data_IF_697682072117
#
_entry.id   IF_697682072117
#
_cell.length_a   1.000
_cell.length_b   1.000
_cell.length_c   1.000
_cell.angle_alpha   90.00
_cell.angle_beta   90.00
_cell.angle_gamma   90.00
#
_symmetry.space_group_name_H-M   'P 1'
#
loop_
_entity.id
_entity.type
_entity.pdbx_description
1 polymer ?
#
# COMPACT_ATOMS: atom_id res chain seq x y z
N UNK A 1 24.97 -26.36 0.53
CA UNK A 1 25.27 -25.22 0.84
C UNK A 1 24.79 -25.59 2.73
N UNK A 2 25.57 -24.66 3.18
CA UNK A 2 25.66 -25.33 4.35
C UNK A 2 24.26 -24.57 5.53
N UNK A 3 23.37 -25.48 5.95
CA UNK A 3 22.18 -25.20 6.68
C UNK A 3 22.22 -24.35 7.56
N UNK A 4 21.25 -23.72 7.79
CA UNK A 4 21.25 -22.72 9.00
C UNK A 4 21.17 -23.41 10.33
N UNK A 5 21.94 -22.93 11.37
CA UNK A 5 23.16 -23.33 12.30
C UNK A 5 24.06 -24.04 12.72
N UNK A 6 23.96 -24.82 11.31
CA UNK A 6 25.15 -25.65 10.73
C UNK A 6 26.88 -24.59 10.57
N UNK A 7 27.88 -25.52 10.73
CA UNK A 7 29.35 -25.41 11.38
C UNK A 7 29.94 -26.61 10.19
N UNK A 8 31.14 -26.00 9.73
CA UNK A 8 32.05 -27.03 9.24
C UNK A 8 33.53 -26.69 9.82
N UNK A 9 34.42 -27.37 10.48
CA UNK A 9 35.37 -27.74 10.34
C UNK A 9 37.17 -28.12 9.45
N UNK A 10 37.57 -27.30 9.57
CA UNK A 10 38.73 -26.80 8.64
C UNK A 10 39.38 -28.32 9.29
N UNK A 11 40.95 -28.65 8.24
CA UNK A 11 42.50 -29.47 9.41
C UNK A 11 43.02 -28.33 9.78
N UNK A 12 42.63 -27.15 9.50
CA UNK A 12 43.85 -26.11 10.30
C UNK A 12 42.92 -25.59 11.69
N UNK A 13 41.83 -26.45 12.17
CA UNK A 13 41.34 -26.40 13.34
C UNK A 13 40.32 -25.16 13.58
N UNK A 14 39.74 -24.38 12.00
CA UNK A 14 39.16 -23.78 12.14
C UNK A 14 37.97 -24.17 12.19
N UNK A 15 36.75 -23.28 12.12
CA UNK A 15 35.13 -23.70 12.68
C UNK A 15 34.72 -22.53 11.66
N UNK A 16 33.82 -22.67 10.84
CA UNK A 16 33.27 -21.92 9.76
C UNK A 16 31.44 -22.04 9.96
N UNK A 17 31.05 -21.11 10.99
CA UNK A 17 29.70 -21.17 10.91
C UNK A 17 28.71 -20.30 10.10
N UNK A 18 27.53 -20.92 9.87
CA UNK A 18 26.55 -19.85 9.39
C UNK A 18 26.13 -18.83 8.72
N UNK A 19 26.11 -18.11 10.33
CA UNK A 19 26.77 -17.00 10.63
C UNK A 19 27.99 -16.32 10.14
N UNK A 20 28.72 -17.17 10.34
CA UNK A 20 29.84 -16.20 9.60
C UNK A 20 29.71 -16.53 8.00
N UNK A 21 29.05 -17.00 7.32
CA UNK A 21 29.10 -17.10 5.64
C UNK A 21 27.72 -16.37 5.25
N UNK A 22 26.70 -16.29 5.96
CA UNK A 22 26.15 -15.77 5.89
C UNK A 22 25.42 -14.43 5.92
N UNK A 23 24.92 -13.39 5.26
CA UNK A 23 24.05 -12.65 5.73
C UNK A 23 22.50 -12.22 6.43
N UNK A 24 21.76 -11.15 6.92
CA UNK A 24 20.74 -11.75 7.85
C UNK A 24 19.58 -11.63 6.59
N UNK A 25 18.43 -12.40 6.93
CA UNK A 25 17.39 -12.45 5.59
C UNK A 25 17.33 -11.20 5.32
N UNK A 26 16.65 -10.97 4.39
CA UNK A 26 16.31 -9.96 4.28
C UNK A 26 14.35 -9.81 4.43
N UNK A 27 13.76 -8.68 4.80
CA UNK A 27 12.45 -8.88 5.39
C UNK A 27 11.63 -9.18 3.78
N UNK A 28 10.55 -9.63 3.70
CA UNK A 28 9.75 -9.69 2.84
C UNK A 28 8.72 -8.28 2.35
N UNK A 29 8.23 -8.22 1.30
CA UNK A 29 7.48 -6.98 1.05
C UNK A 29 6.24 -7.53 1.42
N UNK A 30 5.73 -6.54 1.97
CA UNK A 30 4.15 -6.30 2.15
C UNK A 30 3.17 -5.72 1.15
N UNK A 31 2.47 -5.87 -0.14
CA UNK A 31 1.42 -5.39 -0.74
C UNK A 31 -0.07 -5.59 0.00
N UNK A 32 -0.98 -4.48 -0.20
CA UNK A 32 -1.78 -4.20 0.36
C UNK A 32 -2.75 -4.03 -1.25
N UNK A 33 -3.85 -4.24 -1.36
CA UNK A 33 -4.49 -4.36 -2.74
C UNK A 33 -6.05 -4.17 -2.30
N UNK A 34 -6.25 -2.98 -1.94
CA UNK A 34 -7.76 -2.62 -1.63
C UNK A 34 -8.85 -2.98 -3.30
N UNK A 35 -9.96 -3.51 -3.15
CA UNK A 35 -11.01 -3.58 -3.92
C UNK A 35 -12.25 -2.24 -3.92
N UNK A 36 -13.03 -2.23 -4.34
CA UNK A 36 -14.19 -0.89 -4.43
C UNK A 36 -14.39 -1.16 -3.10
N UNK A 37 -14.64 0.04 -2.16
CA UNK A 37 -14.98 0.77 -0.96
C UNK A 37 -14.93 1.67 -0.31
N UNK A 38 -15.68 1.92 0.57
CA UNK A 38 -16.44 3.47 0.54
C UNK A 38 -15.92 3.59 2.30
N UNK A 39 -15.27 2.56 2.83
CA UNK A 39 -14.61 2.06 4.61
C UNK A 39 -13.82 0.81 4.24
N UNK A 40 -12.23 1.41 4.37
CA UNK A 40 -11.62 0.28 4.83
C UNK A 40 -11.18 0.04 6.46
N UNK A 41 -11.59 0.30 7.10
CA UNK A 41 -11.28 0.36 8.34
C UNK A 41 -11.24 -0.94 8.69
N UNK A 42 -12.55 -2.05 8.36
CA UNK A 42 -11.95 -3.61 8.66
C UNK A 42 -10.82 -4.00 8.42
N UNK A 43 -10.56 -3.38 7.85
CA UNK A 43 -9.25 -4.32 6.98
C UNK A 43 -7.75 -2.98 7.24
N UNK A 44 -7.98 -3.08 8.40
CA UNK A 44 -7.01 -1.85 9.01
C UNK A 44 -5.71 -2.64 9.47
N UNK A 45 -5.80 -3.42 10.29
CA UNK A 45 -4.71 -4.52 10.49
C UNK A 45 -3.80 -5.22 9.53
N UNK A 46 -4.28 -5.60 8.58
CA UNK A 46 -4.19 -6.41 7.37
C UNK A 46 -3.25 -5.01 6.41
N UNK A 47 -3.99 -4.06 6.55
CA UNK A 47 -2.84 -3.14 5.38
C UNK A 47 -1.83 -2.51 7.06
N UNK A 48 -1.62 -2.58 7.89
CA UNK A 48 -0.68 -2.29 8.81
C UNK A 48 0.70 -2.44 8.04
N UNK A 49 1.46 -1.42 8.32
CA UNK A 49 3.15 -1.33 7.72
C UNK A 49 3.04 -1.86 6.20
N UNK A 50 1.93 -1.94 5.13
CA UNK A 50 2.29 -2.03 4.31
C UNK A 50 3.46 -1.23 3.04
N UNK A 51 4.25 -2.17 2.75
CA UNK A 51 5.15 -1.18 1.51
C UNK A 51 4.60 -0.57 0.69
N UNK A 52 3.66 -1.12 -0.09
CA UNK A 52 2.66 -0.55 -0.09
C UNK A 52 1.24 -0.85 -0.62
N UNK A 53 0.40 0.72 -0.53
CA UNK A 53 -0.77 0.22 -0.44
C UNK A 53 -1.59 0.56 -1.38
N UNK A 54 -2.39 0.16 -2.36
CA UNK A 54 -3.31 -0.15 -3.57
C UNK A 54 -4.89 0.84 -2.97
N UNK A 55 -5.32 1.64 -3.25
CA UNK A 55 -6.31 1.85 -2.85
C UNK A 55 -7.44 2.86 -3.73
N UNK A 56 -8.77 2.02 -4.24
CA UNK A 56 -9.55 3.26 -4.91
C UNK A 56 -10.06 5.00 -4.70
N UNK A 57 -9.68 6.10 -5.72
CA UNK A 57 -9.94 7.07 -5.46
C UNK A 57 -10.86 7.54 -6.60
N UNK A 58 -12.29 6.66 -6.35
CA UNK A 58 -13.22 7.21 -7.81
C UNK A 58 -13.51 8.77 -7.73
N UNK A 59 -14.08 9.14 -6.94
CA UNK A 59 -14.36 10.82 -7.06
C UNK A 59 -13.05 11.53 -6.16
N UNK A 60 -13.01 12.80 -7.05
CA UNK A 60 -12.02 13.77 -6.15
C UNK A 60 -12.94 15.23 -6.47
N UNK A 61 -12.93 16.14 -5.14
CA UNK A 61 -13.64 17.54 -5.61
C UNK A 61 -11.86 18.21 -6.10
N UNK A 62 -12.28 18.70 -7.23
CA UNK A 62 -10.97 19.61 -7.67
C UNK A 62 -11.73 21.47 -7.68
N UNK A 63 -11.04 22.08 -6.90
CA UNK A 63 -11.56 23.32 -7.10
C UNK A 63 -11.49 23.70 -8.00
N UNK A 64 -12.28 24.96 -8.68
CA UNK A 64 -12.09 25.80 -10.07
C UNK A 64 -13.34 24.63 -11.10
N UNK A 65 -13.12 22.86 -10.64
CA UNK A 65 -13.92 22.42 -11.72
C UNK A 65 -15.28 21.85 -11.14
N UNK A 66 -15.21 21.30 -10.12
CA UNK A 66 -16.03 21.19 -9.51
C UNK A 66 -17.49 22.61 -9.46
N UNK A 67 -18.82 22.31 -9.31
CA UNK A 67 -19.34 23.54 -8.86
C UNK A 67 -19.84 23.16 -7.52
N UNK A 68 -20.07 21.72 -6.84
CA UNK A 68 -20.62 21.47 -5.92
C UNK A 68 -19.00 21.77 -4.93
N UNK A 69 -20.23 21.75 -3.35
CA UNK A 69 -18.88 21.23 -2.17
C UNK A 69 -17.87 20.15 -2.39
N UNK A 70 -16.49 20.33 -1.49
CA UNK A 70 -16.11 19.48 -1.51
C UNK A 70 -16.92 18.00 -0.39
N UNK A 71 -17.62 18.48 0.10
CA UNK A 71 -18.43 17.46 1.20
C UNK A 71 -19.50 17.21 0.58
N UNK A 72 -20.32 17.69 -0.56
CA UNK A 72 -21.01 17.47 -1.19
C UNK A 72 -20.71 16.00 -2.45
N UNK A 73 -19.66 16.28 -3.12
CA UNK A 73 -18.87 15.19 -3.97
C UNK A 73 -18.14 13.95 -3.01
N UNK A 74 -17.66 14.34 -1.65
CA UNK A 74 -17.80 13.31 -0.30
C UNK A 74 -18.87 12.14 -0.59
N UNK A 75 -20.29 12.90 -0.20
CA UNK A 75 -21.25 12.57 0.44
C UNK A 75 -21.95 11.42 -1.24
N UNK A 76 -21.87 11.86 -1.84
CA UNK A 76 -22.21 11.31 -3.15
C UNK A 76 -21.53 10.31 -3.55
N UNK A 77 -20.08 10.35 -3.25
CA UNK A 77 -19.41 9.00 -3.64
C UNK A 77 -19.33 8.32 -2.61
N UNK A 78 -19.61 8.08 -1.41
CA UNK A 78 -19.96 7.17 -0.28
C UNK A 78 -20.88 6.58 -0.30
N UNK A 79 -22.10 7.32 -0.81
CA UNK A 79 -23.65 6.92 -1.19
C UNK A 79 -23.17 6.59 -2.26
N UNK A 80 -22.38 6.02 -3.28
CA UNK A 80 -22.03 4.89 -4.81
C UNK A 80 -21.01 3.78 -3.98
N UNK A 81 -20.87 3.70 -2.95
CA UNK A 81 -19.66 2.98 -2.59
C UNK A 81 -18.71 3.25 -2.51
N UNK A 82 -17.94 4.03 -2.91
CA UNK A 82 -16.64 4.01 -3.75
C UNK A 82 -15.53 5.55 -2.34
N UNK A 83 -14.32 5.67 -2.69
CA UNK A 83 -13.87 6.51 -1.85
C UNK A 83 -13.47 7.69 -2.84
N UNK A 84 -12.82 8.65 -1.67
CA UNK A 84 -11.96 9.92 -2.10
C UNK A 84 -10.43 9.48 -2.34
N UNK A 85 -9.95 10.59 -2.74
CA UNK A 85 -8.54 10.60 -2.49
C UNK A 85 -8.32 10.90 -0.72
N UNK A 86 -8.61 11.45 -0.51
CA UNK A 86 -8.93 12.36 1.11
C UNK A 86 -8.64 10.77 1.99
N UNK A 87 -10.23 10.16 1.73
CA UNK A 87 -10.22 8.78 2.14
C UNK A 87 -9.35 7.98 1.97
N UNK A 88 -8.76 7.94 1.29
CA UNK A 88 -7.35 6.64 0.66
C UNK A 88 -6.66 7.17 1.39
N UNK A 89 -5.78 8.43 1.58
CA UNK A 89 -4.89 8.76 2.39
C UNK A 89 -4.82 9.20 3.77
N UNK A 90 -5.94 9.37 4.19
CA UNK A 90 -6.58 8.86 5.91
C UNK A 90 -6.29 8.11 6.27
N UNK A 91 -6.59 6.43 5.30
CA UNK A 91 -6.49 5.42 5.60
C UNK A 91 -5.18 4.68 5.52
N UNK A 92 -4.39 5.25 4.59
CA UNK A 92 -3.10 5.02 4.27
C UNK A 92 -2.30 5.58 5.71
N UNK A 93 -2.36 7.10 6.07
CA UNK A 93 -1.67 7.55 7.46
C UNK A 93 -2.06 6.61 8.61
N UNK A 94 -3.47 6.22 8.74
CA UNK A 94 -4.17 5.30 9.58
C UNK A 94 -3.26 3.84 9.69
N UNK A 95 -3.30 3.42 8.72
CA UNK A 95 -2.25 1.82 8.90
C UNK A 95 -0.48 2.25 8.85
N UNK A 96 0.41 3.25 8.72
CA UNK A 96 1.14 3.35 8.56
C UNK A 96 1.87 3.00 7.15
N UNK A 97 1.17 2.64 5.60
CA UNK A 97 1.65 2.41 4.69
C UNK A 97 3.10 3.17 4.46
N UNK A 98 3.87 2.76 3.75
CA UNK A 98 4.90 3.67 2.91
C UNK A 98 4.61 4.16 1.86
N UNK A 99 3.90 3.81 1.13
CA UNK A 99 3.32 4.33 -0.17
C UNK A 99 2.27 3.92 -0.85
N UNK A 100 1.31 4.71 -0.82
CA UNK A 100 -0.23 5.03 -1.25
C UNK A 100 -0.09 5.35 -2.46
N UNK A 101 -0.71 3.87 -3.72
CA UNK A 101 -1.05 4.48 -5.10
C UNK A 101 -3.05 4.63 -5.31
N UNK A 102 -3.14 5.64 -6.14
CA UNK A 102 -4.69 5.66 -6.12
C UNK A 102 -4.83 4.89 -7.85
N UNK A 103 -6.15 3.75 -7.47
CA UNK A 103 -6.83 3.57 -8.97
C UNK A 103 -8.20 3.63 -8.92
N UNK A 104 -8.83 3.11 -9.76
CA UNK A 104 -9.76 3.21 -9.64
C UNK A 104 -10.73 4.46 -9.70
N UNK A 105 -10.11 5.24 -11.09
CA UNK A 105 -11.00 7.00 -11.07
C UNK A 105 -11.96 6.67 -11.81
N UNK A 106 -12.57 7.45 -11.57
CA UNK A 106 -14.20 7.79 -12.73
C UNK A 106 -13.46 8.80 -13.69
N UNK A 107 -14.12 8.32 -15.26
CA UNK A 107 -14.12 8.36 -16.08
C UNK A 107 -14.73 9.47 -16.71
N UNK A 108 -15.22 10.56 -15.61
CA UNK A 108 -14.96 11.92 -15.70
C UNK A 108 -13.47 12.48 -15.37
N UNK A 109 -12.81 11.97 -15.15
CA UNK A 109 -11.23 12.40 -15.42
C UNK A 109 -10.84 11.74 -16.67
N UNK A 110 -10.69 12.35 -17.67
CA UNK A 110 -10.10 12.46 -19.31
C UNK A 110 -8.59 12.57 -18.74
N UNK A 111 -7.84 11.18 -18.77
CA UNK A 111 -6.54 11.44 -19.00
C UNK A 111 -5.91 12.39 -19.79
N UNK A 112 -5.09 13.77 -19.44
CA UNK A 112 -3.88 13.92 -20.74
C UNK A 112 -4.28 12.95 -21.85
N UNK A 113 -4.41 12.92 -23.12
CA UNK A 113 -4.48 12.24 -24.02
C UNK A 113 -2.81 12.45 -24.68
N UNK A 114 -1.96 11.96 -24.13
CA UNK A 114 -0.56 11.76 -24.86
C UNK A 114 -1.43 10.93 -26.02
N UNK A 115 -1.47 10.97 -27.06
CA UNK A 115 -1.22 11.05 -28.81
C UNK A 115 0.57 11.50 -28.88
#
# INVERSE_FOLDING_TARGET
AMQPGGSIAMPDGTTIRHEDATVPAKPGRKLVILGDTCDARSLAKEAYGADLLIHEATNAWIPGVDTNSERDVRRDTVAHGHSTPQMAGDFARMTQCKRLVLTHFSPRYRSDRSD
#
